data_IF_470713084425
#
_entry.id   IF_470713084425
#
_cell.length_a   1.000
_cell.length_b   1.000
_cell.length_c   1.000
_cell.angle_alpha   90.00
_cell.angle_beta   90.00
_cell.angle_gamma   90.00
#
_symmetry.space_group_name_H-M   'P 1'
#
loop_
_entity.id
_entity.type
_entity.pdbx_description
1 polymer ?
#
# COMPACT_ATOMS: atom_id res chain seq x y z
N UNK A 1 -5.61 -7.72 -16.65
CA UNK A 1 -5.84 -9.23 -16.52
C UNK A 1 -5.84 -9.22 -14.96
N UNK A 2 -6.17 -10.04 -14.06
CA UNK A 2 -5.65 -10.14 -12.90
C UNK A 2 -4.94 -11.20 -12.56
N UNK A 3 -3.82 -10.52 -11.68
CA UNK A 3 -2.23 -11.56 -11.19
C UNK A 3 -2.19 -11.63 -9.76
N UNK A 4 -1.76 -12.62 -9.41
CA UNK A 4 -1.92 -13.45 -7.76
C UNK A 4 -0.30 -13.40 -7.61
N UNK A 5 0.07 -13.30 -5.73
CA UNK A 5 1.68 -13.62 -5.62
C UNK A 5 0.85 -13.75 -4.30
N UNK A 6 1.90 -14.93 -3.58
CA UNK A 6 1.86 -14.93 -2.12
C UNK A 6 3.04 -14.91 -1.47
N UNK A 7 3.02 -14.97 -0.18
CA UNK A 7 4.18 -14.17 0.90
C UNK A 7 3.45 -14.34 2.17
N UNK A 8 4.15 -15.54 2.70
CA UNK A 8 4.14 -16.49 3.90
C UNK A 8 2.17 -16.63 3.94
N UNK A 9 1.67 -16.21 4.85
CA UNK A 9 0.14 -16.10 4.86
C UNK A 9 -0.79 -15.40 4.44
N UNK A 10 0.03 -14.59 3.27
CA UNK A 10 -0.85 -13.11 2.92
C UNK A 10 -0.82 -13.70 0.89
N UNK A 11 -1.91 -13.17 0.58
CA UNK A 11 -2.09 -13.96 -0.94
C UNK A 11 -2.91 -12.13 -0.93
N UNK A 12 -2.11 -11.71 -2.46
CA UNK A 12 -2.62 -10.65 -3.16
C UNK A 12 -2.86 -11.08 -4.63
N UNK A 13 -3.93 -10.23 -4.87
CA UNK A 13 -4.78 -10.52 -6.21
C UNK A 13 -4.69 -9.12 -6.99
N UNK A 14 -4.12 -8.83 -7.63
CA UNK A 14 -4.01 -7.39 -8.68
C UNK A 14 -3.38 -6.97 -10.29
N UNK A 15 -4.32 -5.99 -10.12
CA UNK A 15 -4.64 -5.45 -11.47
C UNK A 15 -3.55 -4.14 -11.70
N UNK A 16 -2.53 -4.31 -12.84
CA UNK A 16 -2.27 -2.59 -12.89
C UNK A 16 -2.66 -1.93 -13.94
N UNK A 17 -2.44 -0.66 -13.61
CA UNK A 17 -3.24 0.31 -14.57
C UNK A 17 -2.27 1.19 -15.21
N UNK A 18 -1.99 1.35 -16.40
CA UNK A 18 -0.73 2.65 -17.23
C UNK A 18 -2.27 2.85 -18.42
N UNK A 19 -1.99 3.84 -18.07
CA UNK A 19 -3.17 4.75 -19.63
C UNK A 19 -1.73 6.20 -19.60
N UNK A 20 -1.41 6.36 -20.89
CA UNK A 20 -0.21 7.24 -21.29
C UNK A 20 -0.58 7.41 -22.87
N UNK A 21 -1.54 8.19 -23.12
CA UNK A 21 -1.94 8.91 -24.50
C UNK A 21 -0.92 10.15 -24.28
N UNK A 22 -1.21 9.93 -25.97
CA UNK A 22 -0.01 11.21 -26.51
C UNK A 22 -0.48 12.22 -25.79
N UNK A 23 0.32 13.38 -25.49
CA UNK A 23 -0.01 14.77 -24.84
C UNK A 23 -0.88 15.08 -23.68
N UNK A 24 -0.86 13.97 -22.69
CA UNK A 24 -2.05 13.59 -21.73
C UNK A 24 -0.74 13.33 -20.37
N UNK A 25 -0.95 13.47 -19.19
CA UNK A 25 -0.89 13.43 -18.14
C UNK A 25 -0.42 11.86 -17.96
N UNK A 26 0.21 10.89 -17.55
CA UNK A 26 0.56 9.70 -17.41
C UNK A 26 -0.24 9.03 -16.11
N UNK A 27 -1.29 8.55 -16.68
CA UNK A 27 -2.59 7.74 -15.11
C UNK A 27 -2.25 6.31 -15.10
N UNK A 28 -1.78 5.90 -13.62
CA UNK A 28 -1.01 4.96 -13.40
C UNK A 28 -1.46 4.35 -12.07
N UNK A 29 -1.54 2.73 -11.68
CA UNK A 29 -2.08 2.31 -10.70
C UNK A 29 -2.21 1.22 -9.97
N UNK A 30 -2.68 0.78 -9.71
CA UNK A 30 -2.67 -1.06 -8.80
C UNK A 30 -4.11 -0.84 -8.37
N UNK A 31 -5.41 -2.11 -9.21
CA UNK A 31 -6.09 -2.51 -8.04
C UNK A 31 -5.69 -3.76 -7.17
N UNK A 32 -5.97 -3.73 -6.15
CA UNK A 32 -5.71 -5.13 -5.40
C UNK A 32 -6.38 -5.49 -3.97
N UNK A 33 -6.50 -6.86 -3.74
CA UNK A 33 -6.92 -7.66 -2.71
C UNK A 33 -6.25 -8.12 -1.98
N UNK A 34 -5.79 -8.06 -0.89
CA UNK A 34 -4.92 -8.27 0.06
C UNK A 34 -5.92 -9.41 0.94
N UNK A 35 -5.64 -10.71 0.72
CA UNK A 35 -6.21 -11.68 1.71
C UNK A 35 -4.87 -12.28 2.49
N UNK A 36 -5.52 -12.92 4.22
CA UNK A 36 -4.88 -13.72 4.44
C UNK A 36 -5.41 -14.83 4.00
N UNK A 37 -4.38 -15.71 4.26
CA UNK A 37 -4.47 -16.81 3.25
C UNK A 37 -5.47 -18.01 5.05
N UNK A 38 -6.62 -19.12 4.79
CA UNK A 38 -7.12 -19.26 5.58
C UNK A 38 -6.23 -19.73 6.81
N UNK A 39 -6.36 -19.62 7.74
CA UNK A 39 -6.07 -19.91 8.90
C UNK A 39 -6.96 -19.99 9.42
N UNK A 40 -7.04 -20.59 10.71
CA UNK A 40 -8.02 -21.14 12.14
C UNK A 40 -8.07 -19.90 12.79
N UNK A 41 -7.89 -18.72 12.73
CA UNK A 41 -8.04 -17.17 13.60
C UNK A 41 -7.47 -16.04 12.56
N UNK A 42 -8.53 -15.79 11.56
CA UNK A 42 -7.87 -14.60 10.75
C UNK A 42 -8.15 -13.23 12.00
N UNK A 43 -7.16 -12.23 11.55
CA UNK A 43 -6.84 -11.29 12.66
C UNK A 43 -7.36 -9.91 11.46
N UNK A 44 -7.86 -9.20 12.03
CA UNK A 44 -7.58 -7.84 11.09
C UNK A 44 -6.79 -7.53 10.61
N UNK A 45 -6.78 -6.81 9.62
CA UNK A 45 -5.70 -6.18 8.50
C UNK A 45 -5.49 -4.62 9.00
N UNK A 46 -4.62 -4.28 8.99
CA UNK A 46 -4.44 -2.76 9.05
C UNK A 46 -3.10 -1.99 7.85
N UNK A 47 -3.12 -1.34 7.30
CA UNK A 47 -2.64 -0.56 5.93
C UNK A 47 -2.27 0.90 6.64
N UNK A 48 -1.16 1.10 6.99
CA UNK A 48 -0.45 2.45 7.65
C UNK A 48 -0.55 2.78 6.06
N UNK A 49 -1.32 3.93 6.39
CA UNK A 49 -0.88 5.03 5.19
C UNK A 49 -0.18 6.40 5.90
N UNK A 50 0.84 6.52 4.98
CA UNK A 50 1.67 7.59 5.51
C UNK A 50 1.42 9.11 4.63
N UNK A 51 2.07 9.86 5.04
CA UNK A 51 1.81 11.42 4.54
C UNK A 51 1.95 11.41 3.09
N UNK A 52 1.17 11.61 2.26
CA UNK A 52 1.53 11.59 0.73
C UNK A 52 2.98 12.83 0.61
N UNK A 53 3.67 11.97 -0.08
CA UNK A 53 4.88 12.39 -0.41
C UNK A 53 5.24 12.97 -2.10
N UNK A 54 5.26 13.75 -2.37
CA UNK A 54 5.63 13.80 -3.64
C UNK A 54 6.00 12.54 -4.35
N UNK A 55 4.86 12.46 -5.64
CA UNK A 55 5.14 11.59 -6.25
C UNK A 55 6.79 11.10 -6.79
N UNK A 56 7.27 10.12 -6.50
CA UNK A 56 8.57 9.74 -6.38
C UNK A 56 10.15 9.89 -5.62
N UNK A 57 9.56 10.89 -4.05
CA UNK A 57 10.30 11.12 -3.62
C UNK A 57 10.03 10.32 -2.03
N UNK A 58 9.34 8.74 -1.88
CA UNK A 58 9.32 7.85 -1.34
C UNK A 58 10.23 7.85 -0.60
N UNK A 59 10.46 7.57 0.83
CA UNK A 59 12.03 7.33 1.52
C UNK A 59 11.90 5.63 1.97
N UNK A 60 11.94 5.08 2.54
CA UNK A 60 12.17 3.69 3.20
C UNK A 60 11.22 4.17 4.81
N UNK A 61 10.19 3.97 4.91
CA UNK A 61 9.00 4.21 5.80
C UNK A 61 8.36 4.92 5.55
N UNK A 62 8.15 5.29 4.16
CA UNK A 62 7.09 6.51 3.76
C UNK A 62 6.25 5.41 2.70
N UNK A 63 4.74 4.74 2.65
CA UNK A 63 3.97 3.44 2.06
C UNK A 63 2.72 4.16 2.54
N UNK A 64 2.06 4.66 1.04
CA UNK A 64 0.67 4.87 0.99
C UNK A 64 1.04 6.61 0.21
N UNK A 65 0.26 7.05 -0.95
CA UNK A 65 -0.05 8.36 -1.07
C UNK A 65 -1.38 8.05 -0.93
N UNK A 66 -2.02 9.59 -0.56
CA UNK A 66 -3.45 9.55 -0.37
C UNK A 66 -3.29 10.81 -1.98
N UNK A 67 -3.83 10.44 -2.95
CA UNK A 67 -3.64 12.13 -4.38
C UNK A 67 -5.26 12.56 -3.99
N UNK A 68 -5.58 12.29 -3.32
CA UNK A 68 -7.13 13.14 -2.74
C UNK A 68 -6.69 14.58 -2.16
N UNK A 69 -5.02 14.72 -1.03
CA UNK A 69 -5.00 15.71 -0.28
C UNK A 69 -3.90 15.99 -1.10
N UNK A 70 -3.80 17.82 -0.74
CA UNK A 70 -2.15 17.86 -0.77
C UNK A 70 -1.02 17.32 0.33
N UNK A 71 0.14 17.48 -0.05
CA UNK A 71 1.28 16.75 1.06
C UNK A 71 1.21 17.08 2.14
N UNK A 72 0.39 16.33 2.99
CA UNK A 72 0.94 16.89 4.75
C UNK A 72 2.33 16.67 4.84
N UNK A 73 2.66 17.57 6.18
CA UNK A 73 3.93 16.89 6.61
C UNK A 73 3.84 15.56 7.53
N UNK A 74 2.64 15.89 8.21
CA UNK A 74 1.99 14.66 9.52
C UNK A 74 1.53 13.42 8.79
N UNK A 75 2.44 12.53 9.18
CA UNK A 75 1.58 10.68 8.93
C UNK A 75 0.24 10.82 9.08
N UNK A 76 -1.04 10.21 8.17
CA UNK A 76 -2.28 9.93 8.48
C UNK A 76 -2.37 8.25 8.33
N UNK A 77 -2.54 7.48 9.45
CA UNK A 77 -2.67 6.39 9.54
C UNK A 77 -4.36 6.15 8.97
N UNK A 78 -4.43 5.85 8.04
CA UNK A 78 -5.82 5.08 7.37
C UNK A 78 -6.10 3.63 7.37
N UNK A 79 -6.91 3.42 9.14
CA UNK A 79 -7.08 2.14 9.78
C UNK A 79 -8.48 1.66 8.15
N UNK A 80 -8.37 0.58 7.57
CA UNK A 80 -9.35 -0.12 7.37
C UNK A 80 -10.17 -0.94 7.92
N UNK A 81 -11.21 -0.01 8.65
CA UNK A 81 -11.54 -0.71 9.76
C UNK A 81 -12.78 -1.89 9.08
N UNK A 82 -13.55 -2.08 7.99
CA UNK A 82 -13.88 -3.55 7.15
C UNK A 82 -12.87 -4.46 6.62
N UNK A 83 -10.88 -4.53 7.14
CA UNK A 83 -10.86 -5.26 7.60
C UNK A 83 -11.47 -6.66 8.03
N UNK A 84 -12.78 -6.84 8.42
CA UNK A 84 -13.32 -7.56 9.03
C UNK A 84 -13.05 -8.69 8.03
N UNK A 85 -12.70 -9.84 8.66
CA UNK A 85 -12.47 -11.16 7.80
C UNK A 85 -10.85 -11.56 7.66
N UNK A 86 -10.04 -10.44 7.69
CA UNK A 86 -8.50 -10.50 6.96
C UNK A 86 -8.46 -10.26 5.78
N UNK A 87 -9.19 -9.12 4.97
CA UNK A 87 -9.07 -8.70 3.68
C UNK A 87 -8.84 -6.96 3.63
N UNK A 88 -8.03 -6.76 2.90
CA UNK A 88 -8.29 -5.56 2.16
C UNK A 88 -8.46 -5.06 0.79
N UNK A 89 -9.22 -4.30 0.35
CA UNK A 89 -9.58 -3.80 -1.06
C UNK A 89 -9.07 -2.64 -1.16
N UNK A 90 -8.18 -2.21 -2.13
CA UNK A 90 -7.96 -0.77 -2.40
C UNK A 90 -7.52 -0.66 -3.86
N UNK A 91 -7.71 0.59 -4.75
CA UNK A 91 -7.55 1.23 -6.20
C UNK A 91 -6.92 2.28 -6.10
N UNK A 92 -5.83 2.17 -6.11
CA UNK A 92 -4.56 3.41 -5.65
C UNK A 92 -4.67 3.70 -7.09
N UNK A 93 -4.80 5.15 -7.31
CA UNK A 93 -4.11 5.96 -8.79
C UNK A 93 -3.44 7.22 -8.54
N UNK A 94 -2.69 7.14 -9.58
CA UNK A 94 -1.51 8.42 -9.84
C UNK A 94 -1.72 9.30 -11.17
N UNK A 95 -1.51 10.52 -11.26
CA UNK A 95 -1.49 10.93 -12.15
C UNK A 95 0.70 12.05 -12.29
N UNK A 96 0.86 11.93 -13.35
CA UNK A 96 2.35 11.87 -13.61
C UNK A 96 2.34 12.71 -15.04
N UNK A 97 3.33 13.57 -14.75
CA UNK A 97 4.07 14.32 -16.60
C UNK A 97 4.99 13.14 -16.88
N UNK A 98 5.19 13.65 -18.36
CA UNK A 98 6.16 12.85 -18.89
C UNK A 98 7.50 13.04 -18.34
N UNK A 99 8.59 12.37 -18.31
CA UNK A 99 9.91 12.98 -18.38
C UNK A 99 10.44 12.75 -17.13
N UNK A 100 9.59 12.39 -16.11
CA UNK A 100 10.09 12.16 -14.62
C UNK A 100 11.13 11.45 -14.16
N UNK A 101 11.52 10.39 -15.02
CA UNK A 101 11.85 8.91 -14.51
C UNK A 101 11.33 8.08 -13.92
N UNK A 102 12.19 7.08 -12.86
CA UNK A 102 10.88 6.29 -12.67
C UNK A 102 10.43 6.68 -11.30
N UNK A 103 9.19 6.39 -10.99
CA UNK A 103 8.22 6.64 -10.28
C UNK A 103 7.81 5.34 -9.42
N UNK A 104 7.67 5.68 -8.00
CA UNK A 104 7.40 4.17 -7.23
C UNK A 104 6.93 4.34 -6.19
N UNK A 105 5.80 3.42 -5.87
CA UNK A 105 4.94 3.81 -5.24
C UNK A 105 4.70 2.32 -4.56
N UNK A 106 4.17 2.00 -2.86
CA UNK A 106 4.69 1.05 -2.40
C UNK A 106 3.94 1.10 -0.72
N UNK A 107 3.67 -0.35 -0.27
CA UNK A 107 2.45 -0.28 0.45
C UNK A 107 3.07 -1.05 1.58
N UNK A 108 2.51 -0.73 2.76
CA UNK A 108 2.45 -2.18 3.83
C UNK A 108 1.47 -2.21 4.18
N UNK A 109 1.20 -3.58 4.83
CA UNK A 109 0.03 -4.68 5.54
C UNK A 109 0.31 -5.26 6.62
N UNK A 110 -0.34 -4.81 8.23
CA UNK A 110 0.04 -5.32 8.99
C UNK A 110 -0.90 -6.80 9.68
N UNK A 111 -1.08 -7.37 10.52
CA UNK A 111 -2.00 -8.25 11.15
C UNK A 111 -1.80 -7.54 12.54
N UNK A 112 -3.19 -7.19 12.92
CA UNK A 112 -3.61 -6.38 14.53
C UNK A 112 -4.37 -7.22 14.78
N UNK A 113 -3.84 -7.55 16.51
CA UNK A 113 -4.68 -8.20 17.25
C UNK A 113 -5.42 -6.88 18.24
N UNK A 114 -6.69 -6.32 18.18
CA UNK A 114 -7.26 -5.34 18.10
C UNK A 114 -8.13 -5.72 20.01
N UNK A 115 -7.99 -6.87 20.16
CA UNK A 115 -8.02 -6.87 21.39
C UNK A 115 -7.17 -6.95 22.67
N UNK A 116 -5.98 -7.48 22.25
CA UNK A 116 -4.53 -7.10 22.74
C UNK A 116 -3.78 -5.76 22.44
N UNK A 117 -4.07 -4.65 21.71
CA UNK A 117 -3.66 -3.68 21.51
C UNK A 117 -2.14 -4.09 20.71
N UNK A 118 -2.22 -5.16 19.90
CA UNK A 118 -0.75 -5.70 19.59
C UNK A 118 -0.58 -5.58 18.27
N UNK A 119 0.21 -4.99 17.25
CA UNK A 119 0.94 -5.39 16.10
C UNK A 119 1.44 -7.12 16.22
N UNK A 120 1.24 -7.78 15.16
CA UNK A 120 2.11 -8.91 14.60
C UNK A 120 2.97 -8.84 14.49
N UNK A 121 4.53 -9.67 14.67
CA UNK A 121 5.71 -9.62 14.74
C UNK A 121 6.26 -9.61 12.77
N UNK A 122 5.14 -9.70 12.06
CA UNK A 122 5.41 -10.09 10.54
C UNK A 122 4.47 -9.27 9.81
N UNK A 123 4.18 -8.22 8.82
CA UNK A 123 3.89 -7.70 7.88
C UNK A 123 4.20 -7.98 6.55
N UNK A 124 3.49 -7.50 5.43
CA UNK A 124 4.37 -7.70 3.81
C UNK A 124 4.20 -5.80 3.67
N UNK A 125 5.36 -6.65 2.54
CA UNK A 125 5.38 -4.84 1.64
C UNK A 125 5.60 -5.45 0.09
N UNK A 126 5.02 -4.37 -0.66
CA UNK A 126 4.82 -4.60 -1.74
C UNK A 126 4.69 -3.18 -2.58
N UNK A 127 4.10 -3.02 -3.61
CA UNK A 127 4.45 -1.88 -4.54
C UNK A 127 4.18 -2.43 -6.25
N UNK A 128 4.18 -0.93 -6.90
CA UNK A 128 4.48 -0.54 -8.18
C UNK A 128 5.32 0.22 -8.30
N UNK A 129 5.85 0.44 -9.70
CA UNK A 129 6.78 1.30 -10.59
C UNK A 129 6.56 1.41 -11.73
N UNK A 130 6.46 3.14 -12.24
CA UNK A 130 6.59 3.11 -13.77
C UNK A 130 7.58 3.98 -13.83
N UNK A 131 8.30 4.05 -15.25
CA UNK A 131 9.50 4.58 -15.70
C UNK A 131 8.50 5.30 -16.85
N UNK A 132 8.19 6.69 -16.47
CA UNK A 132 7.71 8.09 -17.18
C UNK A 132 8.53 8.35 -18.19
N UNK A 133 9.72 8.32 -18.57
CA UNK A 133 10.50 8.80 -19.18
C UNK A 133 11.05 7.84 -20.86
N UNK A 134 10.20 6.61 -20.76
CA UNK A 134 10.21 5.52 -21.79
C UNK A 134 9.19 5.96 -22.77
N UNK A 135 9.02 5.27 -23.78
CA UNK A 135 8.45 5.79 -24.97
C UNK A 135 7.21 5.48 -25.28
N UNK A 136 6.69 3.83 -24.21
CA UNK A 136 5.53 3.14 -24.01
C UNK A 136 5.69 3.20 -22.47
N UNK A 137 5.35 4.10 -21.39
CA UNK A 137 5.75 3.69 -20.30
C UNK A 137 4.89 2.39 -19.58
N UNK A 138 5.33 1.52 -18.45
CA UNK A 138 4.11 0.09 -18.34
C UNK A 138 4.18 0.13 -16.77
N UNK A 139 3.09 0.27 -16.11
CA UNK A 139 3.46 0.11 -14.44
C UNK A 139 3.74 -0.99 -14.42
N UNK A 140 5.01 -1.46 -13.68
CA UNK A 140 4.89 -3.17 -13.41
C UNK A 140 4.47 -3.14 -12.03
N UNK A 141 4.22 -4.14 -11.65
CA UNK A 141 4.29 -4.95 -9.94
C UNK A 141 5.96 -5.22 -8.98
N UNK A 142 6.00 -3.89 -8.25
CA UNK A 142 7.39 -4.75 -7.15
C UNK A 142 7.14 -4.93 -6.38
N UNK A 143 7.45 -6.06 -6.23
CA UNK A 143 7.59 -6.97 -5.02
C UNK A 143 6.36 -7.78 -4.26
N UNK A 144 6.75 -8.71 -3.66
CA UNK A 144 5.40 -9.34 -2.52
C UNK A 144 6.25 -10.34 -1.62
N UNK A 145 6.64 -9.86 -0.43
CA UNK A 145 7.62 -10.23 0.43
C UNK A 145 7.07 -10.13 1.73
N UNK A 146 6.82 -11.14 2.79
CA UNK A 146 6.89 -10.45 4.06
C UNK A 146 8.05 -10.42 4.50
N UNK A 147 8.12 -9.49 5.99
CA UNK A 147 9.12 -8.64 6.51
C UNK A 147 8.82 -8.76 8.28
N UNK A 148 9.98 -8.91 8.95
CA UNK A 148 9.74 -8.25 10.09
C UNK A 148 9.95 -7.17 10.61
N UNK A 149 8.78 -6.64 11.26
CA UNK A 149 8.64 -5.34 11.92
C UNK A 149 9.27 -4.68 13.05
N UNK A 150 9.80 -3.85 12.90
CA UNK A 150 10.50 -3.12 13.68
C UNK A 150 9.86 -2.59 15.20
N UNK A 151 9.97 -2.56 16.10
CA UNK A 151 9.86 -2.14 17.27
C UNK A 151 9.06 -0.71 17.39
N UNK A 152 9.56 -0.13 16.38
CA UNK A 152 10.12 1.79 16.03
C UNK A 152 8.40 1.76 15.47
N UNK A 153 8.32 0.86 14.17
CA UNK A 153 7.37 0.67 13.44
C UNK A 153 6.18 0.71 14.02
N UNK A 154 6.05 -0.93 15.29
CA UNK A 154 5.08 -1.39 15.86
C UNK A 154 4.62 -0.03 16.83
N UNK A 155 5.30 0.53 17.48
CA UNK A 155 4.94 1.88 18.23
C UNK A 155 4.33 2.66 17.16
N UNK A 156 4.55 3.59 15.95
CA UNK A 156 3.83 4.27 15.40
C UNK A 156 2.27 3.60 14.88
N UNK A 157 2.86 2.63 14.60
CA UNK A 157 1.40 2.03 14.00
C UNK A 157 0.63 1.87 15.24
N UNK A 158 0.64 1.59 16.72
CA UNK A 158 -0.01 1.63 17.52
C UNK A 158 -0.93 2.75 18.03
N UNK A 159 0.33 3.39 18.02
CA UNK A 159 0.60 4.98 18.71
C UNK A 159 -1.20 5.78 17.45
N UNK A 160 -0.66 5.82 16.33
CA UNK A 160 -1.98 5.89 14.87
C UNK A 160 -2.87 5.22 15.03
N UNK A 161 -2.92 3.94 15.53
CA UNK A 161 -4.29 3.03 15.99
C UNK A 161 -5.02 3.78 17.30
N UNK A 162 -4.40 4.32 18.06
CA UNK A 162 -5.14 4.95 19.36
C UNK A 162 -6.76 5.38 18.72
N UNK A 163 -6.69 6.04 17.02
CA UNK A 163 -7.85 6.47 16.80
C UNK A 163 -8.57 5.75 15.75
N UNK A 164 -8.84 4.29 16.13
CA UNK A 164 -9.64 3.73 15.22
C UNK A 164 -10.95 4.49 15.07
N UNK A 165 -11.27 4.95 14.17
CA UNK A 165 -12.85 5.23 13.55
C UNK A 165 -13.31 3.91 12.69
N UNK A 166 -14.35 3.53 13.11
CA UNK A 166 -14.84 2.53 12.39
C UNK A 166 -15.58 3.25 10.66
N UNK A 167 -15.23 2.77 9.68
CA UNK A 167 -15.49 3.71 8.62
C UNK A 167 -17.03 2.52 7.78
#
# INVERSE_FOLDING_TARGET
>A
MTQTANAGIFKIEYELLTRADPDSDIQFGMDFTITQSPSSNPLPLCQLIFPATSVGTNKAGQWNIDNHKAPSADPACLIFANAEGGTIKDTPRELSKRDRGVLSTKFTVYRVDVKKDMLQIHGVKFGYSINTSDTKPQTIFTGFSTYEISNEEKKVVLEQCKSITFS
#
